data_IF_610104823328
#
_entry.id   IF_610104823328
#
_cell.length_a   1.000
_cell.length_b   1.000
_cell.length_c   1.000
_cell.angle_alpha   90.00
_cell.angle_beta   90.00
_cell.angle_gamma   90.00
#
_symmetry.space_group_name_H-M   'P 1'
#
loop_
_entity.id
_entity.type
_entity.pdbx_description
1 polymer ?
#
# COMPACT_ATOMS: atom_id res chain seq x y z
N UNK A 1 76.22 24.96 35.11
CA UNK A 1 76.53 25.70 33.95
C UNK A 1 75.01 26.09 33.44
N UNK A 2 74.79 27.80 32.98
CA UNK A 2 73.24 27.85 32.63
C UNK A 2 72.69 26.72 31.49
N UNK A 3 71.47 27.12 30.87
CA UNK A 3 70.81 27.58 30.12
C UNK A 3 69.63 26.53 30.10
N UNK A 4 68.08 27.40 29.76
CA UNK A 4 67.46 27.09 29.00
C UNK A 4 66.38 25.79 28.59
N UNK A 5 65.05 26.31 28.74
CA UNK A 5 64.08 25.86 28.41
C UNK A 5 63.72 25.01 27.13
N UNK A 6 62.32 24.21 27.26
CA UNK A 6 61.36 24.32 26.78
C UNK A 6 60.36 23.67 27.17
N UNK A 7 58.69 24.29 27.63
CA UNK A 7 58.27 24.28 27.66
C UNK A 7 57.27 23.35 26.59
N UNK A 8 56.33 22.32 26.55
CA UNK A 8 55.03 22.00 25.61
C UNK A 8 53.94 21.07 26.74
N UNK A 9 53.28 22.11 26.95
CA UNK A 9 51.76 21.89 27.46
C UNK A 9 51.06 22.01 26.35
N UNK A 10 50.49 20.22 26.12
CA UNK A 10 49.19 19.96 25.32
C UNK A 10 48.25 19.90 26.11
N UNK A 11 47.55 21.05 26.74
CA UNK A 11 45.54 20.99 26.37
C UNK A 11 45.04 20.13 25.47
N UNK A 12 44.64 18.75 25.82
CA UNK A 12 43.77 18.44 24.86
C UNK A 12 42.50 18.73 25.38
N UNK A 13 41.68 19.80 24.07
CA UNK A 13 40.50 20.76 23.84
C UNK A 13 39.58 19.24 23.50
N UNK A 14 38.85 18.63 24.66
CA UNK A 14 37.50 17.95 23.73
C UNK A 14 37.07 19.00 23.38
N UNK A 15 37.02 19.44 22.01
CA UNK A 15 35.62 19.92 21.51
C UNK A 15 35.05 19.13 21.06
N UNK A 16 33.67 18.45 21.72
CA UNK A 16 32.90 17.72 21.11
C UNK A 16 32.21 18.39 20.40
N UNK A 17 32.26 18.28 19.01
CA UNK A 17 31.31 19.12 17.75
C UNK A 17 29.98 18.18 17.83
N UNK A 18 29.29 18.04 18.64
CA UNK A 18 27.83 17.86 18.56
C UNK A 18 27.16 18.77 17.27
N UNK A 19 27.27 18.21 15.88
CA UNK A 19 26.92 18.55 14.71
C UNK A 19 25.40 18.48 15.21
N UNK A 20 24.29 19.66 15.59
CA UNK A 20 23.42 20.29 15.50
C UNK A 20 22.90 19.68 14.16
N UNK A 21 22.39 18.72 14.35
CA UNK A 21 21.23 18.83 13.04
C UNK A 21 20.09 19.49 13.31
N UNK A 22 19.57 20.20 12.99
CA UNK A 22 18.29 21.29 12.91
C UNK A 22 17.00 20.40 12.87
N UNK A 23 16.80 20.36 14.31
CA UNK A 23 15.46 20.39 14.73
C UNK A 23 14.50 20.59 14.00
N UNK A 24 13.91 20.04 12.90
CA UNK A 24 12.63 20.11 12.35
C UNK A 24 11.73 20.29 13.39
N UNK A 25 11.37 21.20 13.58
CA UNK A 25 9.91 21.68 14.41
C UNK A 25 8.85 21.90 13.59
N UNK A 26 8.32 20.75 13.45
CA UNK A 26 7.02 20.79 12.24
C UNK A 26 6.16 21.78 12.75
N UNK A 27 5.85 22.69 11.75
CA UNK A 27 4.83 24.02 11.76
C UNK A 27 3.53 23.39 12.48
N UNK A 28 2.43 24.04 13.34
CA UNK A 28 1.65 24.21 14.04
C UNK A 28 0.57 23.21 13.00
N UNK A 29 0.37 23.80 11.66
CA UNK A 29 -0.22 23.32 11.01
C UNK A 29 -0.26 21.23 10.51
N UNK A 30 1.24 21.20 10.24
CA UNK A 30 1.65 19.75 10.11
C UNK A 30 1.38 19.24 11.57
N UNK A 31 1.82 19.68 12.83
CA UNK A 31 1.46 18.96 13.99
C UNK A 31 0.08 18.63 13.72
N UNK A 32 -1.12 19.33 13.66
CA UNK A 32 -2.64 19.17 13.87
C UNK A 32 -3.09 18.12 12.47
N UNK A 33 -2.27 17.93 11.47
CA UNK A 33 -2.86 17.13 10.38
C UNK A 33 -1.80 15.46 10.83
N UNK A 34 -0.60 15.58 11.72
CA UNK A 34 -0.01 14.53 11.87
C UNK A 34 -1.08 14.20 13.53
N UNK A 35 -1.82 14.72 14.09
CA UNK A 35 -2.80 14.50 15.20
C UNK A 35 -3.76 13.71 14.80
N UNK A 36 -4.17 13.91 13.05
CA UNK A 36 -5.54 13.00 12.45
C UNK A 36 -5.10 12.15 12.71
N UNK A 37 -6.15 11.13 13.11
CA UNK A 37 -5.96 9.75 13.90
C UNK A 37 -6.61 9.02 12.15
N UNK A 38 -6.01 7.86 11.32
CA UNK A 38 -6.78 7.27 10.51
C UNK A 38 -7.63 6.56 10.65
N UNK A 39 -8.79 6.44 9.73
CA UNK A 39 -10.02 6.73 9.47
C UNK A 39 -10.82 5.74 8.64
N UNK A 40 -11.68 4.59 8.83
CA UNK A 40 -12.15 4.66 7.57
C UNK A 40 -13.98 4.37 7.53
N UNK A 41 -15.22 4.53 6.72
CA UNK A 41 -16.06 4.71 7.13
C UNK A 41 -16.96 4.42 6.01
N UNK A 42 -17.94 3.77 5.85
CA UNK A 42 -19.19 3.14 5.11
C UNK A 42 -20.23 2.73 5.81
N UNK A 43 -21.44 2.71 4.49
CA UNK A 43 -22.53 2.17 4.51
C UNK A 43 -22.96 0.54 3.53
N UNK A 44 -23.60 -0.39 4.44
CA UNK A 44 -23.70 -1.68 3.60
C UNK A 44 -25.28 -1.85 4.13
N UNK A 45 -26.12 -2.05 3.27
CA UNK A 45 -27.24 -2.56 3.85
C UNK A 45 -28.67 -1.33 4.69
N UNK A 46 -27.90 -0.07 4.12
CA UNK A 46 -27.74 0.98 5.36
C UNK A 46 -27.34 1.18 6.88
N UNK A 47 -26.44 -0.15 6.92
CA UNK A 47 -25.89 -0.16 8.23
C UNK A 47 -24.56 0.70 8.27
N UNK A 48 -24.45 1.77 8.88
CA UNK A 48 -23.13 2.38 9.17
C UNK A 48 -22.25 1.73 9.58
N UNK A 49 -20.84 1.88 9.33
CA UNK A 49 -19.75 0.92 9.62
C UNK A 49 -18.43 1.62 9.68
N UNK A 50 -17.82 1.73 10.86
CA UNK A 50 -16.77 2.87 10.97
C UNK A 50 -15.48 2.19 12.02
N UNK A 51 -14.40 2.88 11.82
CA UNK A 51 -13.05 2.58 12.27
C UNK A 51 -12.20 3.64 12.34
N UNK A 52 -11.64 4.06 13.26
CA UNK A 52 -10.31 4.59 14.19
C UNK A 52 -9.11 3.49 14.03
N UNK A 53 -9.31 2.50 14.46
CA UNK A 53 -8.21 1.66 14.56
C UNK A 53 -7.41 0.81 13.91
N UNK A 54 -6.70 1.46 13.03
CA UNK A 54 -5.46 0.95 11.97
C UNK A 54 -4.18 0.12 12.90
N UNK A 55 -4.90 -1.45 12.98
CA UNK A 55 -3.71 -2.32 13.43
C UNK A 55 -2.85 -2.72 12.46
N UNK A 56 -2.74 -2.46 11.05
CA UNK A 56 -1.59 -3.00 10.54
C UNK A 56 -1.84 -1.96 9.07
N UNK A 57 -0.13 -2.08 8.64
CA UNK A 57 0.29 -1.22 7.29
C UNK A 57 1.41 -2.44 7.04
N UNK A 58 1.47 -2.86 5.40
CA UNK A 58 1.99 -3.44 4.65
C UNK A 58 2.36 -2.99 3.56
N UNK A 59 3.39 -3.38 3.17
CA UNK A 59 4.32 -3.18 1.66
C UNK A 59 4.38 -4.62 0.98
N UNK A 60 4.39 -4.67 -0.25
CA UNK A 60 4.28 -5.69 -0.52
C UNK A 60 4.99 -5.78 -2.52
N UNK A 61 5.11 -6.72 -3.05
CA UNK A 61 5.44 -6.70 -4.54
C UNK A 61 5.03 -8.15 -5.28
N UNK A 62 4.11 -7.48 -5.98
CA UNK A 62 3.67 -8.99 -6.64
C UNK A 62 3.92 -9.34 -8.40
N UNK A 63 4.01 -10.10 -8.83
CA UNK A 63 3.85 -10.74 -10.31
C UNK A 63 3.16 -9.91 -10.91
N UNK A 64 3.07 -9.40 -12.30
CA UNK A 64 1.95 -8.87 -13.35
C UNK A 64 1.78 -9.45 -14.44
N UNK A 65 0.56 -9.47 -14.86
CA UNK A 65 0.07 -10.61 -15.79
C UNK A 65 0.52 -12.14 -16.00
N UNK A 66 0.25 -12.16 -14.84
CA UNK A 66 0.78 -13.75 -14.69
C UNK A 66 -0.17 -14.66 -15.48
N UNK A 67 1.04 -15.55 -16.47
CA UNK A 67 0.46 -16.44 -17.64
C UNK A 67 0.90 -17.58 -17.11
N UNK A 68 0.32 -18.82 -17.62
CA UNK A 68 0.73 -20.21 -17.45
C UNK A 68 2.08 -20.52 -18.36
N UNK A 69 2.46 -21.52 -17.94
CA UNK A 69 4.01 -22.11 -19.27
C UNK A 69 3.82 -23.46 -18.69
N UNK A 70 4.12 -24.00 -20.08
CA UNK A 70 4.29 -25.74 -19.69
C UNK A 70 5.77 -26.08 -19.08
N UNK A 71 6.45 -25.35 -18.85
CA UNK A 71 8.34 -25.25 -18.89
C UNK A 71 8.36 -24.43 -17.85
N UNK A 72 9.38 -24.60 -17.17
CA UNK A 72 10.28 -23.81 -16.34
C UNK A 72 10.83 -22.72 -17.43
N UNK A 73 10.86 -21.42 -16.74
CA UNK A 73 11.71 -19.87 -17.34
C UNK A 73 12.82 -20.09 -16.61
N UNK A 74 14.11 -20.26 -17.00
CA UNK A 74 14.81 -20.44 -16.28
C UNK A 74 15.62 -18.82 -15.94
N UNK A 75 15.24 -17.52 -16.56
CA UNK A 75 15.21 -16.18 -16.50
C UNK A 75 14.22 -15.46 -15.66
N UNK A 76 13.36 -16.17 -15.31
CA UNK A 76 12.05 -15.30 -15.00
C UNK A 76 11.69 -15.65 -13.37
N UNK A 77 11.23 -14.77 -12.51
CA UNK A 77 10.98 -15.20 -11.43
C UNK A 77 9.47 -16.01 -11.22
N UNK A 78 9.35 -17.29 -10.71
CA UNK A 78 8.42 -18.19 -10.93
C UNK A 78 7.30 -17.27 -9.80
N UNK A 79 5.78 -16.94 -10.17
CA UNK A 79 4.91 -16.32 -9.07
C UNK A 79 4.26 -17.62 -8.59
N UNK A 80 4.09 -18.35 -9.03
CA UNK A 80 3.83 -20.01 -7.87
C UNK A 80 4.09 -21.24 -9.01
N UNK A 81 3.66 -22.19 -8.49
CA UNK A 81 3.68 -23.46 -9.45
C UNK A 81 2.00 -24.09 -9.43
N UNK A 82 1.58 -25.07 -10.37
CA UNK A 82 0.22 -25.62 -9.67
C UNK A 82 0.43 -27.23 -11.10
N UNK A 83 0.58 -28.27 -10.22
CA UNK A 83 0.51 -29.31 -10.80
C UNK A 83 2.24 -29.45 -11.70
N UNK A 84 1.42 -29.65 -13.32
CA UNK A 84 2.10 -29.26 -14.20
C UNK A 84 2.68 -27.74 -15.04
N UNK A 85 1.78 -27.16 -14.47
CA UNK A 85 1.75 -25.79 -14.85
C UNK A 85 2.93 -24.70 -13.84
N UNK A 86 3.59 -24.23 -14.81
CA UNK A 86 4.31 -23.02 -13.98
C UNK A 86 3.39 -21.49 -14.18
N UNK A 87 3.82 -20.73 -13.39
CA UNK A 87 3.13 -19.25 -14.11
C UNK A 87 3.95 -18.08 -13.45
N UNK A 88 3.95 -17.50 -14.46
CA UNK A 88 4.86 -16.34 -14.70
C UNK A 88 4.61 -15.02 -15.00
N UNK A 89 4.79 -13.60 -14.19
CA UNK A 89 4.56 -12.48 -14.34
C UNK A 89 5.41 -12.32 -15.40
N UNK A 90 5.37 -10.78 -15.64
CA UNK A 90 6.47 -10.08 -16.70
C UNK A 90 7.40 -9.90 -16.05
N UNK A 91 8.53 -9.99 -16.58
CA UNK A 91 9.93 -10.16 -16.63
C UNK A 91 10.76 -9.02 -15.38
N UNK A 92 10.12 -7.88 -16.22
CA UNK A 92 11.36 -6.61 -16.10
C UNK A 92 9.77 -5.42 -15.25
N UNK A 93 8.74 -6.06 -14.48
CA UNK A 93 7.86 -5.12 -14.21
C UNK A 93 7.37 -6.23 -12.89
N UNK A 94 6.94 -5.06 -11.82
CA UNK A 94 6.37 -5.81 -10.04
C UNK A 94 5.24 -4.78 -10.16
N UNK A 95 4.24 -5.48 -9.37
CA UNK A 95 3.33 -4.19 -8.35
C UNK A 95 3.85 -4.06 -7.45
N UNK A 96 3.74 -2.53 -6.74
CA UNK A 96 4.34 -2.47 -6.09
C UNK A 96 2.63 -1.86 -4.92
N UNK A 97 3.27 -2.54 -3.89
CA UNK A 97 1.47 -2.32 -3.08
C UNK A 97 1.88 -1.91 -1.54
N UNK A 98 0.97 -1.07 -1.15
CA UNK A 98 0.55 -0.55 -0.12
C UNK A 98 -0.83 -0.99 0.56
N UNK A 99 -0.77 -1.45 1.49
CA UNK A 99 -2.16 -1.86 2.16
C UNK A 99 -1.96 -1.55 3.54
N UNK A 100 -3.10 -1.48 4.02
CA UNK A 100 -3.88 -1.05 5.22
C UNK A 100 -5.04 -1.70 5.98
N UNK A 101 -5.03 -2.34 7.38
CA UNK A 101 -6.23 -3.10 7.75
C UNK A 101 -6.62 -2.08 8.68
N UNK A 102 -8.13 -2.25 9.32
CA UNK A 102 -8.69 -1.60 10.16
C UNK A 102 -9.32 -2.62 11.09
N UNK A 103 -9.48 -2.52 12.27
CA UNK A 103 -10.49 -3.68 13.21
C UNK A 103 -11.45 -2.73 13.46
N UNK A 104 -12.28 -3.16 14.02
CA UNK A 104 -13.68 -2.79 15.04
C UNK A 104 -14.52 -3.47 14.50
N UNK A 105 -16.18 -3.22 14.48
CA UNK A 105 -17.15 -3.81 13.80
C UNK A 105 -17.03 -4.95 12.79
N UNK A 106 -16.16 -4.37 11.57
CA UNK A 106 -15.72 -5.38 10.83
C UNK A 106 -14.39 -5.01 10.34
N UNK A 107 -13.35 -6.26 10.39
CA UNK A 107 -12.29 -6.22 9.44
C UNK A 107 -12.38 -5.54 8.09
N UNK A 108 -11.66 -4.64 7.69
CA UNK A 108 -11.09 -3.66 6.32
C UNK A 108 -10.14 -3.77 6.44
N UNK A 109 -9.42 -4.46 5.26
CA UNK A 109 -8.00 -3.92 4.21
C UNK A 109 -8.41 -3.57 3.14
N UNK A 110 -7.42 -2.23 2.91
CA UNK A 110 -7.92 -1.40 1.87
C UNK A 110 -6.39 -1.53 1.46
N UNK A 111 -6.15 -1.43 0.11
CA UNK A 111 -4.72 -1.08 -1.00
C UNK A 111 -4.14 -0.87 -2.13
N UNK A 112 -3.21 0.26 -1.92
CA UNK A 112 -3.49 0.64 -3.48
C UNK A 112 -2.30 0.17 -4.32
N UNK A 113 -1.93 -0.08 -5.21
CA UNK A 113 -0.82 -0.89 -6.01
C UNK A 113 -0.99 0.20 -7.11
N UNK A 114 0.46 0.08 -7.53
CA UNK A 114 0.75 0.52 -9.18
C UNK A 114 2.21 -0.56 -9.55
N UNK A 115 1.76 -0.21 -10.90
CA UNK A 115 2.71 -1.00 -11.89
C UNK A 115 4.37 -0.13 -11.83
N UNK A 116 5.09 -0.69 -11.71
CA UNK A 116 6.58 -0.39 -12.00
C UNK A 116 7.55 -1.53 -13.10
N UNK A 117 8.10 -0.40 -13.80
CA UNK A 117 9.48 -0.97 -14.48
C UNK A 117 10.45 -1.24 -13.36
N UNK A 118 10.99 -2.65 -13.10
CA UNK A 118 12.14 -2.84 -11.97
C UNK A 118 13.19 -1.66 -11.97
N UNK A 119 13.37 -1.71 -12.91
CA UNK A 119 14.81 -0.54 -13.17
C UNK A 119 14.33 1.03 -12.89
N UNK A 120 13.19 1.10 -12.16
CA UNK A 120 12.65 2.25 -11.54
C UNK A 120 12.44 2.33 -9.96
N UNK A 121 12.81 1.17 -9.37
CA UNK A 121 12.55 0.63 -8.21
C UNK A 121 13.92 0.02 -7.71
N UNK A 122 14.49 0.72 -6.30
CA UNK A 122 15.37 0.07 -5.37
C UNK A 122 14.78 -1.22 -4.52
N UNK A 123 16.44 -1.46 -4.54
CA UNK A 123 16.08 -3.04 -2.80
C UNK A 123 15.37 -2.23 -1.86
N UNK A 124 14.43 -2.41 -1.35
CA UNK A 124 14.62 -2.14 -0.50
C UNK A 124 15.00 -3.45 0.94
N UNK A 125 14.52 -3.18 2.53
CA UNK A 125 15.37 -4.04 3.50
C UNK A 125 14.15 -5.35 2.94
N UNK A 126 12.96 -5.08 2.87
CA UNK A 126 11.86 -6.63 2.65
C UNK A 126 11.46 -6.88 1.06
N UNK A 127 11.30 -5.21 0.27
CA UNK A 127 10.57 -5.20 -0.77
C UNK A 127 11.45 -4.65 -1.73
N UNK A 128 11.26 -4.44 -3.33
CA UNK A 128 10.98 -3.73 -3.87
C UNK A 128 10.52 -2.57 -4.01
N UNK A 129 11.07 -1.01 -3.42
CA UNK A 129 10.22 0.17 -3.33
C UNK A 129 10.43 1.26 -4.40
N UNK A 130 9.26 2.02 -4.84
CA UNK A 130 10.07 2.67 -6.19
C UNK A 130 11.15 4.14 -5.91
N UNK A 131 11.96 4.21 -6.60
CA UNK A 131 13.05 5.10 -6.63
C UNK A 131 12.42 6.71 -6.19
N UNK A 132 11.48 6.86 -6.82
CA UNK A 132 10.63 8.72 -6.38
C UNK A 132 9.53 8.26 -5.62
N UNK A 133 9.41 7.62 -4.55
CA UNK A 133 8.33 6.94 -3.45
C UNK A 133 6.79 6.79 -4.64
N UNK A 134 6.29 5.87 -3.90
CA UNK A 134 5.03 5.75 -4.23
C UNK A 134 4.00 6.72 -4.40
N UNK A 135 3.53 7.00 -5.71
CA UNK A 135 2.67 8.47 -5.96
C UNK A 135 1.08 8.12 -6.25
N UNK A 136 0.51 8.41 -5.66
CA UNK A 136 -0.79 8.54 -6.07
C UNK A 136 -1.27 9.61 -6.58
N UNK A 137 -2.50 9.65 -7.70
CA UNK A 137 -2.54 11.11 -8.10
C UNK A 137 -4.19 11.44 -7.20
N UNK A 138 -4.17 12.76 -7.41
CA UNK A 138 -5.41 13.06 -6.50
C UNK A 138 -6.49 13.20 -8.19
N UNK A 139 -7.94 12.99 -7.44
CA UNK A 139 -8.91 12.46 -8.43
C UNK A 139 -9.25 10.99 -8.56
N UNK A 140 -10.38 10.90 -9.86
CA UNK A 140 -10.93 9.02 -9.79
C UNK A 140 -9.92 8.35 -10.02
N UNK A 141 -9.29 7.04 -9.10
CA UNK A 141 -8.88 5.66 -9.44
C UNK A 141 -9.69 5.00 -9.83
N UNK A 142 -9.36 3.70 -10.49
CA UNK A 142 -9.55 3.07 -11.27
C UNK A 142 -9.42 1.72 -9.83
N UNK A 143 -10.88 0.66 -9.84
CA UNK A 143 -10.64 -0.37 -8.66
C UNK A 143 -9.97 -1.52 -10.05
N UNK A 144 -8.82 -2.17 -8.60
CA UNK A 144 -8.00 -3.62 -9.21
C UNK A 144 -9.02 -4.27 -8.87
N UNK A 145 -9.89 -5.53 -10.37
CA UNK A 145 -10.87 -6.32 -10.24
C UNK A 145 -10.19 -7.82 -10.30
N UNK A 146 -8.88 -7.87 -10.58
CA UNK A 146 -8.07 -9.38 -10.79
C UNK A 146 -6.79 -9.51 -9.47
N UNK A 147 -6.84 -8.82 -8.17
CA UNK A 147 -6.12 -8.59 -7.45
C UNK A 147 -6.05 -10.08 -6.53
N UNK A 148 -4.65 -10.49 -6.88
CA UNK A 148 -4.14 -12.09 -6.66
C UNK A 148 -5.23 -12.80 -7.44
N UNK A 149 -5.13 -12.50 -8.80
CA UNK A 149 -4.73 -13.74 -9.94
C UNK A 149 -3.94 -13.47 -11.14
N UNK A 150 -4.42 -12.74 -12.13
CA UNK A 150 -3.47 -11.76 -13.39
C UNK A 150 -2.61 -10.58 -12.50
N UNK A 151 -3.25 -10.11 -11.98
CA UNK A 151 -2.57 -9.07 -11.37
C UNK A 151 -2.07 -7.56 -12.80
N UNK A 152 -3.17 -7.14 -13.41
CA UNK A 152 -3.12 -6.79 -15.15
C UNK A 152 -3.29 -5.31 -14.91
N UNK A 153 -4.03 -5.09 -14.10
CA UNK A 153 -4.20 -3.96 -13.80
C UNK A 153 -3.02 -2.81 -12.43
N UNK A 154 -3.20 -1.78 -12.24
CA UNK A 154 -2.84 -1.06 -10.84
C UNK A 154 -4.14 -0.04 -10.46
N UNK A 155 -4.47 -0.24 -9.16
CA UNK A 155 -5.64 0.81 -8.88
C UNK A 155 -5.80 0.60 -7.26
N UNK A 156 -7.09 0.30 -7.20
CA UNK A 156 -7.46 0.30 -5.08
C UNK A 156 -8.21 -1.34 -5.39
N UNK A 157 -7.84 -2.09 -4.36
CA UNK A 157 -8.39 -2.91 -4.06
C UNK A 157 -8.92 -3.00 -2.60
N UNK A 158 -10.48 -3.43 -1.88
CA UNK A 158 -10.72 -3.89 -0.72
C UNK A 158 -11.37 -4.47 -0.59
N UNK A 159 -11.00 -5.19 1.12
CA UNK A 159 -11.91 -6.41 1.32
C UNK A 159 -12.61 -5.95 2.55
N UNK A 160 -13.52 -6.45 2.83
CA UNK A 160 -14.10 -5.98 4.29
C UNK A 160 -14.67 -7.78 4.81
N UNK A 161 -14.29 -7.60 5.84
CA UNK A 161 -15.11 -9.09 6.66
C UNK A 161 -15.52 -8.64 7.83
N UNK A 162 -16.86 -8.77 7.37
CA UNK A 162 -18.45 -8.03 8.19
C UNK A 162 -18.51 -9.65 9.27
N UNK A 163 -18.85 -9.37 10.13
CA UNK A 163 -18.77 -9.89 11.75
C UNK A 163 -20.08 -11.36 11.15
N UNK A 164 -20.14 -12.95 11.53
CA UNK A 164 -21.49 -13.66 11.11
C UNK A 164 -22.04 -13.47 9.41
N UNK A 165 -20.90 -12.83 8.58
CA UNK A 165 -21.32 -12.78 7.23
C UNK A 165 -20.41 -13.25 6.90
N UNK A 166 -20.21 -13.77 5.16
CA UNK A 166 -19.31 -14.07 4.08
C UNK A 166 -18.52 -12.39 3.99
N UNK A 167 -17.16 -13.02 4.05
CA UNK A 167 -15.99 -12.04 3.77
C UNK A 167 -16.67 -11.02 1.78
N UNK A 168 -16.62 -9.73 1.58
CA UNK A 168 -16.99 -9.27 0.13
C UNK A 168 -14.97 -8.60 0.03
N UNK A 169 -15.43 -8.67 -1.41
CA UNK A 169 -14.19 -8.31 -1.82
C UNK A 169 -14.60 -6.96 -3.11
N UNK A 170 -13.87 -6.11 -3.50
CA UNK A 170 -13.87 -5.17 -4.95
C UNK A 170 -13.28 -5.86 -5.87
N UNK A 171 -12.50 -7.15 -5.79
CA UNK A 171 -12.12 -7.98 -6.68
C UNK A 171 -12.86 -9.46 -6.97
N UNK A 172 -12.77 -9.41 -7.69
CA UNK A 172 -13.14 -11.49 -7.75
C UNK A 172 -12.71 -11.97 -7.07
N UNK A 173 -13.48 -12.80 -6.25
CA UNK A 173 -13.09 -13.22 -4.91
C UNK A 173 -11.88 -14.71 -5.19
N UNK A 174 -12.43 -15.66 -6.45
CA UNK A 174 -11.70 -16.88 -6.73
C UNK A 174 -10.48 -16.68 -7.20
N UNK A 175 -9.27 -16.53 -6.28
CA UNK A 175 -7.53 -16.70 -6.61
C UNK A 175 -7.73 -17.26 -6.87
N UNK A 176 -8.00 -18.89 -7.43
CA UNK A 176 -7.17 -20.05 -8.50
C UNK A 176 -7.52 -19.64 -10.03
N UNK A 177 -6.19 -19.24 -10.51
CA UNK A 177 -6.07 -19.26 -11.67
C UNK A 177 -6.17 -20.12 -12.62
N UNK A 178 -6.38 -21.82 -12.19
CA UNK A 178 -7.21 -22.82 -12.47
C UNK A 178 -8.45 -23.09 -13.08
N UNK A 179 -9.07 -22.39 -12.08
CA UNK A 179 -10.46 -22.22 -11.34
C UNK A 179 -11.25 -21.75 -12.62
N UNK A 180 -12.57 -21.85 -13.42
CA UNK A 180 -13.23 -20.61 -14.85
C UNK A 180 -13.69 -19.69 -14.02
N UNK A 181 -13.67 -18.35 -13.40
CA UNK A 181 -14.64 -17.44 -12.62
C UNK A 181 -15.74 -17.20 -13.86
N UNK A 182 -16.55 -17.45 -12.83
CA UNK A 182 -18.30 -16.86 -13.55
C UNK A 182 -18.36 -14.98 -13.09
N UNK A 183 -17.47 -14.74 -12.95
CA UNK A 183 -17.43 -12.80 -12.74
C UNK A 183 -16.48 -12.70 -13.51
N UNK A 184 -16.17 -11.52 -14.61
CA UNK A 184 -15.46 -10.66 -15.43
C UNK A 184 -14.79 -9.49 -14.84
N UNK A 185 -14.01 -8.84 -15.66
CA UNK A 185 -13.37 -7.26 -14.84
C UNK A 185 -14.37 -5.99 -14.82
N UNK A 186 -15.57 -6.11 -15.46
CA UNK A 186 -16.66 -5.39 -15.17
C UNK A 186 -17.50 -4.93 -13.78
N UNK A 187 -16.79 -5.78 -12.79
CA UNK A 187 -17.80 -5.64 -11.75
C UNK A 187 -17.70 -4.28 -10.83
N UNK A 188 -16.99 -3.55 -11.30
CA UNK A 188 -17.06 -2.36 -10.77
C UNK A 188 -17.67 -1.15 -11.41
N UNK A 189 -18.25 -1.55 -12.68
CA UNK A 189 -19.18 -0.45 -13.71
C UNK A 189 -19.64 0.67 -13.36
N UNK A 190 -20.35 0.63 -12.19
CA UNK A 190 -21.29 1.80 -11.24
C UNK A 190 -20.53 2.55 -10.20
N UNK A 191 -18.94 1.92 -9.88
CA UNK A 191 -18.68 2.17 -8.56
C UNK A 191 -17.07 3.29 -9.22
N UNK A 192 -16.66 3.98 -7.66
CA UNK A 192 -16.08 5.48 -7.77
C UNK A 192 -14.66 5.07 -6.48
N UNK A 193 -14.13 5.53 -6.90
CA UNK A 193 -12.93 5.66 -5.35
C UNK A 193 -12.66 6.96 -6.08
N UNK A 194 -11.97 8.03 -5.52
CA UNK A 194 -11.62 9.10 -5.73
C UNK A 194 -10.45 9.85 -4.45
N UNK A 195 -9.41 9.98 -5.18
CA UNK A 195 -8.48 10.39 -3.87
C UNK A 195 -8.96 12.22 -3.92
N UNK A 196 -9.47 12.14 -2.86
CA UNK A 196 -9.58 13.75 -2.85
C UNK A 196 -8.32 14.45 -2.16
N UNK A 197 -7.55 14.08 -1.03
CA UNK A 197 -6.09 14.78 -0.67
C UNK A 197 -5.17 14.00 -0.59
N UNK A 198 -4.26 13.69 -1.06
CA UNK A 198 -3.01 13.14 -1.58
C UNK A 198 -1.57 14.30 -0.98
N UNK A 199 -1.51 15.04 0.65
CA UNK A 199 -0.21 15.70 0.46
C UNK A 199 0.79 14.90 1.48
N UNK A 200 1.69 15.75 0.98
CA UNK A 200 3.08 15.29 1.82
C UNK A 200 3.07 16.35 3.29
N UNK A 201 3.07 15.79 4.16
CA UNK A 201 3.27 16.11 5.91
C UNK A 201 5.35 16.14 6.08
N UNK A 202 5.44 16.88 7.26
CA UNK A 202 6.61 17.00 7.72
C UNK A 202 6.90 15.57 8.27
N UNK A 203 8.55 15.30 8.10
CA UNK A 203 8.60 13.34 8.48
C UNK A 203 8.85 12.17 7.49
N UNK A 204 8.58 12.77 6.48
CA UNK A 204 7.87 12.04 5.01
C UNK A 204 6.88 11.21 5.13
N UNK A 205 5.96 11.61 6.13
CA UNK A 205 4.37 11.51 5.96
C UNK A 205 3.40 11.63 4.94
N UNK A 206 2.64 11.33 4.75
CA UNK A 206 1.35 11.60 3.53
C UNK A 206 0.46 11.70 4.04
N UNK A 207 -0.72 12.76 3.97
CA UNK A 207 -2.26 12.79 4.12
C UNK A 207 -2.99 12.22 2.81
N UNK A 208 -3.31 11.16 3.13
CA UNK A 208 -4.24 10.70 2.08
C UNK A 208 -5.44 10.45 2.54
N UNK A 209 -6.99 11.34 1.99
CA UNK A 209 -8.53 11.04 1.90
C UNK A 209 -8.44 10.75 0.83
N UNK A 210 -9.76 9.74 0.69
CA UNK A 210 -10.88 9.50 -0.46
C UNK A 210 -12.11 8.93 -0.15
N UNK A 211 -12.77 9.13 -0.91
CA UNK A 211 -14.28 8.58 -1.14
C UNK A 211 -14.34 7.70 -1.88
N UNK A 212 -15.12 6.43 -1.74
CA UNK A 212 -15.62 5.57 -2.65
C UNK A 212 -17.14 5.07 -2.67
N UNK A 213 -17.55 4.25 -3.36
CA UNK A 213 -18.69 3.62 -3.66
C UNK A 213 -18.10 2.83 -4.13
N UNK A 214 -18.27 1.01 -4.21
CA UNK A 214 -18.09 0.11 -4.60
C UNK A 214 -19.19 -0.97 -4.91
N UNK A 215 -18.76 -2.32 -5.41
CA UNK A 215 -19.81 -3.60 -5.47
C UNK A 215 -18.36 -4.64 -4.78
N UNK A 216 -18.85 -4.91 -3.37
CA UNK A 216 -18.47 -6.03 -2.93
C UNK A 216 -19.01 -7.48 -3.52
N UNK A 217 -18.21 -8.65 -3.44
CA UNK A 217 -18.71 -9.99 -4.35
C UNK A 217 -17.79 -10.83 -2.87
N UNK A 218 -19.01 -11.69 -2.42
CA UNK A 218 -18.19 -12.86 -1.92
C UNK A 218 -17.78 -13.65 -2.73
N UNK A 219 -16.91 -15.00 -1.65
CA UNK A 219 -16.74 -16.08 -2.81
C UNK A 219 -18.03 -17.14 -3.35
N UNK A 220 -19.12 -16.87 -3.28
CA UNK A 220 -20.02 -17.52 -3.81
C UNK A 220 -21.16 -16.67 -4.90
N UNK A 221 -20.18 -15.98 -5.72
CA UNK A 221 -20.82 -14.40 -6.17
C UNK A 221 -21.84 -13.48 -5.85
N UNK A 222 -22.21 -13.45 -4.68
CA UNK A 222 -23.02 -12.55 -4.13
C UNK A 222 -22.59 -11.43 -3.91
N UNK A 223 -23.14 -9.82 -5.00
CA UNK A 223 -22.66 -8.53 -4.57
C UNK A 223 -23.49 -8.11 -3.33
N UNK A 224 -22.77 -7.18 -3.07
CA UNK A 224 -23.29 -6.02 -2.10
C UNK A 224 -22.59 -4.98 -2.48
N UNK A 225 -23.74 -3.82 -2.04
CA UNK A 225 -23.38 -2.54 -2.54
C UNK A 225 -22.41 -2.13 -1.27
N UNK A 226 -21.24 -1.07 -0.97
CA UNK A 226 -20.74 -0.47 -0.26
C UNK A 226 -21.07 1.08 -1.07
N UNK A 227 -21.83 2.03 0.04
CA UNK A 227 -21.69 3.23 -0.28
C UNK A 227 -21.48 4.06 1.18
N UNK A 228 -21.35 5.61 0.37
CA UNK A 228 -21.06 6.74 1.76
C UNK A 228 -19.20 6.41 1.98
N UNK A 229 -18.68 5.47 1.24
CA UNK A 229 -17.40 5.20 1.65
C UNK A 229 -15.84 6.70 2.01
N UNK A 230 -15.56 6.53 3.14
CA UNK A 230 -14.83 7.35 3.24
C UNK A 230 -13.66 6.85 3.88
N UNK A 231 -12.05 7.16 3.81
CA UNK A 231 -10.91 6.90 4.22
C UNK A 231 -9.87 7.90 4.49
N UNK A 232 -9.29 7.93 5.60
CA UNK A 232 -8.27 9.04 6.04
C UNK A 232 -7.06 7.66 6.64
N UNK A 233 -6.00 8.38 5.86
CA UNK A 233 -4.70 7.39 5.82
C UNK A 233 -3.53 8.75 6.33
N UNK A 234 -2.62 8.35 7.15
CA UNK A 234 -1.44 9.25 7.96
C UNK A 234 -0.29 8.16 7.79
N UNK A 235 0.55 7.76 6.54
CA UNK A 235 1.48 7.03 6.41
C UNK A 235 2.43 7.53 5.67
N UNK A 236 3.50 6.55 5.80
CA UNK A 236 4.70 6.48 4.68
C UNK A 236 4.56 6.01 3.72
N UNK A 237 4.59 6.56 1.91
CA UNK A 237 4.54 5.89 0.92
C UNK A 237 6.10 6.29 0.17
N UNK A 238 6.69 6.21 0.92
CA UNK A 238 8.24 6.46 0.98
C UNK A 238 8.87 5.80 2.35
N UNK A 239 9.68 4.82 1.85
CA UNK A 239 10.82 4.40 2.87
C UNK A 239 12.17 3.78 2.29
N UNK A 240 13.02 4.29 3.41
CA UNK A 240 14.63 4.53 3.09
C UNK A 240 15.45 3.58 3.97
#
# INVERSE_FOLDING_TARGET
>A
MKSFFLLTVIGLFFISCKKDQPEIKPDNNTKEQLMLSDSISYTIDGIKYTSNDRFATGFSNRQINIKPYNHELPNRQLAYRTSDTWWYGEKDSLLVEYNYAFSGEALVRIGFTKKYNIAKLQKGSTVYQPINGFQLTTGPQQFMTDYERENKTSGVFLSISLPKRESISSYIPDRSMTKPVQLNNNIQDDATFTILKFEELDGGLYLLEAEFELNGYTEKNKKYRVKDGFVRLVSQFKRF
#
